data_IF_308259955316
#
_entry.id   IF_308259955316
#
_cell.length_a   1.000
_cell.length_b   1.000
_cell.length_c   1.000
_cell.angle_alpha   90.00
_cell.angle_beta   90.00
_cell.angle_gamma   90.00
#
_symmetry.space_group_name_H-M   'P 1'
#
loop_
_entity.id
_entity.type
_entity.pdbx_description
1 polymer ?
#
# COMPACT_ATOMS: atom_id res chain seq x y z
N UNK A 1 13.20 -21.17 -14.02
CA UNK A 1 12.18 -19.48 -13.87
C UNK A 1 11.48 -20.10 -12.25
N UNK A 2 12.47 -20.09 -11.31
CA UNK A 2 12.29 -20.22 -10.40
C UNK A 2 11.45 -19.37 -9.07
N UNK A 3 10.58 -18.37 -9.27
CA UNK A 3 10.32 -17.55 -8.44
C UNK A 3 8.90 -17.17 -9.44
N UNK A 4 7.53 -17.65 -9.12
CA UNK A 4 6.50 -17.38 -9.63
C UNK A 4 5.17 -16.83 -8.61
N UNK A 5 4.95 -15.85 -9.13
CA UNK A 5 4.31 -14.94 -8.00
C UNK A 5 2.63 -14.89 -8.79
N UNK A 6 1.43 -15.23 -7.33
CA UNK A 6 0.20 -14.93 -7.93
C UNK A 6 -0.22 -14.24 -7.17
N UNK A 7 -1.17 -13.53 -7.81
CA UNK A 7 -2.12 -12.14 -7.23
C UNK A 7 -3.77 -12.81 -7.38
N UNK A 8 -4.50 -12.74 -6.15
CA UNK A 8 -5.43 -12.58 -5.95
C UNK A 8 -6.25 -11.46 -5.24
N UNK A 9 -6.89 -11.04 -6.13
CA UNK A 9 -8.03 -9.62 -6.19
C UNK A 9 -9.61 -10.00 -5.73
N UNK A 10 -10.12 -10.07 -4.70
CA UNK A 10 -11.86 -10.03 -4.35
C UNK A 10 -12.31 -8.92 -3.82
N UNK A 11 -13.55 -9.06 -4.15
CA UNK A 11 -14.22 -7.84 -2.79
C UNK A 11 -14.78 -8.51 -2.20
N UNK A 12 -14.93 -7.91 -1.01
CA UNK A 12 -16.43 -8.67 -0.04
C UNK A 12 -17.13 -7.20 0.50
N UNK A 13 -18.31 -7.82 0.48
CA UNK A 13 -19.63 -6.92 1.21
C UNK A 13 -19.08 -6.37 2.46
N UNK A 14 -18.12 -7.01 3.57
CA UNK A 14 -17.71 -6.30 4.48
C UNK A 14 -16.46 -6.02 4.51
N UNK A 15 -16.13 -5.13 5.70
CA UNK A 15 -14.81 -5.40 5.92
C UNK A 15 -14.51 -6.21 6.94
N UNK A 16 -13.49 -6.94 6.32
CA UNK A 16 -12.70 -8.52 6.83
C UNK A 16 -11.81 -7.88 7.80
N UNK A 17 -12.72 -8.90 9.37
CA UNK A 17 -12.00 -8.82 10.67
C UNK A 17 -10.85 -9.35 10.89
N UNK A 18 -9.48 -9.10 11.04
CA UNK A 18 -8.14 -9.83 11.26
C UNK A 18 -7.37 -8.83 11.30
N UNK A 19 -6.11 -9.68 12.25
CA UNK A 19 -5.02 -8.66 12.48
C UNK A 19 -3.76 -8.38 11.03
N UNK A 20 -3.34 -7.74 11.22
CA UNK A 20 -2.53 -7.32 10.31
C UNK A 20 -1.01 -8.37 10.05
N UNK A 21 -0.83 -9.06 11.53
CA UNK A 21 -0.19 -9.48 12.05
C UNK A 21 -0.09 -11.42 12.05
N UNK A 22 -1.87 -11.86 11.62
CA UNK A 22 -2.19 -13.34 11.45
C UNK A 22 -2.27 -13.22 10.46
N UNK A 23 -1.23 -14.08 9.71
CA UNK A 23 -0.98 -14.23 8.29
C UNK A 23 -1.65 -15.92 8.34
N UNK A 24 -1.96 -16.78 9.57
CA UNK A 24 -2.82 -17.96 9.21
C UNK A 24 -4.44 -17.39 9.14
N UNK A 25 -5.00 -16.55 10.11
CA UNK A 25 -6.16 -15.93 9.56
C UNK A 25 -6.40 -15.14 8.21
N UNK A 26 -5.17 -14.83 7.42
CA UNK A 26 -5.64 -14.12 6.36
C UNK A 26 -5.66 -15.37 4.80
N UNK A 27 -4.81 -16.48 5.67
CA UNK A 27 -4.48 -17.00 4.31
C UNK A 27 -5.82 -18.20 4.57
N UNK A 28 -6.10 -18.54 6.04
CA UNK A 28 -7.57 -18.96 5.91
C UNK A 28 -8.88 -18.33 4.90
N UNK A 29 -8.62 -16.68 5.35
CA UNK A 29 -9.86 -15.35 4.12
C UNK A 29 -9.77 -15.89 2.62
N UNK A 30 -8.49 -16.04 2.62
CA UNK A 30 -7.66 -15.76 1.11
C UNK A 30 -8.90 -17.24 0.44
N UNK A 31 -8.86 -18.32 1.18
CA UNK A 31 -9.25 -19.81 0.98
C UNK A 31 -11.02 -19.54 0.96
N UNK A 32 -11.43 -19.06 2.19
CA UNK A 32 -12.93 -18.85 2.32
C UNK A 32 -13.67 -18.16 1.01
N UNK A 33 -13.01 -16.62 0.13
CA UNK A 33 -13.24 -16.14 -0.52
C UNK A 33 -12.83 -16.56 -1.74
N UNK A 34 -12.11 -17.86 -2.27
CA UNK A 34 -11.98 -18.29 -3.42
C UNK A 34 -12.49 -19.55 -3.61
N UNK A 35 -13.40 -19.82 -2.14
CA UNK A 35 -13.83 -21.52 -1.88
C UNK A 35 -14.71 -22.08 -3.39
N UNK A 36 -14.37 -23.34 -3.84
CA UNK A 36 -15.54 -23.72 -5.07
C UNK A 36 -15.01 -22.69 -6.29
N UNK A 37 -13.94 -21.64 -6.61
CA UNK A 37 -13.56 -21.50 -7.67
C UNK A 37 -12.46 -23.30 -8.11
N UNK A 38 -13.00 -22.64 -9.74
CA UNK A 38 -12.12 -24.17 -9.97
C UNK A 38 -10.77 -23.43 -10.92
N UNK A 39 -10.55 -24.31 -12.34
CA UNK A 39 -9.21 -23.65 -12.78
C UNK A 39 -7.99 -24.47 -12.50
N UNK A 40 -7.21 -22.93 -11.59
CA UNK A 40 -6.12 -23.47 -11.06
C UNK A 40 -6.24 -22.78 -9.21
N UNK A 41 -7.35 -21.99 -9.05
CA UNK A 41 -7.82 -21.78 -7.73
C UNK A 41 -7.30 -22.87 -7.16
N UNK A 42 -7.55 -23.85 -6.85
CA UNK A 42 -7.01 -25.06 -6.10
C UNK A 42 -6.09 -25.15 -6.01
N UNK A 43 -5.18 -25.17 -6.91
CA UNK A 43 -3.57 -25.39 -7.22
C UNK A 43 -2.68 -24.30 -6.43
N UNK A 44 -3.34 -22.99 -6.77
CA UNK A 44 -2.28 -21.21 -6.30
C UNK A 44 -3.04 -21.50 -4.34
N UNK A 45 -4.25 -21.90 -4.22
CA UNK A 45 -4.38 -21.62 -2.98
C UNK A 45 -3.47 -22.88 -2.00
N UNK A 46 -3.83 -23.94 -2.64
CA UNK A 46 -2.36 -25.22 -2.06
C UNK A 46 -0.94 -24.81 -1.55
N UNK A 47 -0.57 -23.81 -3.26
CA UNK A 47 0.50 -23.36 -2.57
C UNK A 47 0.78 -22.03 -1.60
N UNK A 48 -0.27 -21.21 -1.95
CA UNK A 48 -0.15 -19.97 -1.29
C UNK A 48 -0.48 -20.12 0.35
N UNK A 49 -1.21 -21.77 0.77
CA UNK A 49 -0.71 -21.88 2.42
C UNK A 49 0.39 -22.50 2.50
N UNK A 50 1.12 -22.67 1.25
CA UNK A 50 2.96 -23.02 2.09
C UNK A 50 3.90 -22.25 1.74
N UNK A 51 3.28 -21.09 1.09
CA UNK A 51 4.31 -19.72 0.89
C UNK A 51 4.74 -19.58 2.19
N UNK A 52 6.32 -19.15 2.33
CA UNK A 52 6.86 -18.41 3.02
C UNK A 52 6.64 -16.83 3.00
N UNK A 53 6.71 -16.39 1.72
CA UNK A 53 6.41 -14.81 1.35
C UNK A 53 4.73 -14.74 1.01
N UNK A 54 4.29 -13.97 1.61
CA UNK A 54 2.98 -13.76 1.60
C UNK A 54 2.64 -12.30 2.02
N UNK A 55 1.94 -12.08 1.09
CA UNK A 55 1.28 -10.84 1.53
C UNK A 55 -0.09 -10.37 1.52
N UNK A 56 -1.25 -9.99 2.32
CA UNK A 56 -2.72 -9.67 2.19
C UNK A 56 -3.00 -8.59 2.72
N UNK A 57 -3.41 -7.68 1.67
CA UNK A 57 -3.99 -6.38 2.52
C UNK A 57 -5.52 -5.94 1.76
N UNK A 58 -5.73 -4.60 2.16
CA UNK A 58 -6.96 -3.88 1.67
C UNK A 58 -6.88 -3.50 0.23
N UNK A 59 -7.69 -2.50 -0.51
CA UNK A 59 -7.10 -2.06 -1.46
C UNK A 59 -7.61 -0.42 -1.41
N UNK A 60 -7.29 0.15 -0.53
CA UNK A 60 -7.62 1.48 0.33
C UNK A 60 -7.02 2.78 -0.38
N UNK A 61 -7.29 3.98 -0.76
CA UNK A 61 -6.51 5.01 -1.23
C UNK A 61 -6.57 5.74 0.54
N UNK A 62 -5.19 6.41 0.73
CA UNK A 62 -5.47 7.05 2.00
C UNK A 62 -6.07 8.75 1.47
N UNK A 63 -6.86 9.32 1.89
CA UNK A 63 -7.01 10.54 1.91
C UNK A 63 -6.86 11.57 2.95
N UNK A 64 -6.23 12.62 3.02
CA UNK A 64 -5.60 13.49 4.22
C UNK A 64 -5.66 14.80 3.75
N UNK A 65 -6.66 15.72 4.56
CA UNK A 65 -6.50 17.23 4.45
C UNK A 65 -5.04 17.67 4.84
N UNK A 66 -4.05 17.00 5.69
CA UNK A 66 -2.57 17.26 5.90
C UNK A 66 -1.76 16.01 6.10
N UNK A 67 -0.68 16.29 5.49
CA UNK A 67 0.60 14.86 5.59
C UNK A 67 1.51 15.29 6.96
N UNK A 68 1.58 16.87 7.08
CA UNK A 68 2.51 17.09 8.62
C UNK A 68 1.75 17.37 9.33
N UNK A 69 2.64 16.81 10.90
CA UNK A 69 2.05 17.62 12.22
C UNK A 69 3.41 18.17 12.77
N UNK A 70 3.77 19.10 12.88
CA UNK A 70 5.10 19.79 14.02
C UNK A 70 6.19 19.09 12.82
N UNK A 71 7.24 18.96 13.89
CA UNK A 71 8.58 18.35 12.68
C UNK A 71 8.25 16.89 12.10
N UNK A 72 6.53 16.32 11.88
CA UNK A 72 6.55 15.20 11.43
C UNK A 72 5.76 14.75 10.09
N UNK A 73 6.29 14.51 9.04
CA UNK A 73 5.34 14.71 8.01
C UNK A 73 5.38 12.96 7.44
N UNK A 74 4.35 12.56 6.77
CA UNK A 74 4.12 11.63 5.77
C UNK A 74 4.98 10.98 4.28
N UNK A 75 5.50 10.04 4.14
CA UNK A 75 5.39 9.83 2.62
C UNK A 75 5.11 8.80 2.49
N UNK A 76 5.29 8.47 0.33
CA UNK A 76 4.66 7.73 -0.02
C UNK A 76 3.29 7.15 0.26
N UNK A 77 3.16 5.85 0.60
CA UNK A 77 1.67 5.16 0.77
C UNK A 77 1.33 5.83 2.22
N UNK A 78 1.92 6.07 2.72
CA UNK A 78 1.49 6.48 4.58
C UNK A 78 0.87 7.59 4.34
N UNK A 79 1.21 8.78 3.11
CA UNK A 79 0.25 10.15 2.98
C UNK A 79 -0.76 10.30 2.03
N UNK A 80 0.06 9.62 0.33
CA UNK A 80 -0.68 9.57 -0.91
C UNK A 80 -1.01 8.49 -1.39
N UNK A 81 -0.96 7.33 -0.79
CA UNK A 81 -1.44 6.03 -1.80
C UNK A 81 -2.40 5.98 -2.31
N UNK A 82 -2.41 5.97 -3.78
CA UNK A 82 -3.13 5.61 -5.17
C UNK A 82 -4.20 4.47 -4.64
N UNK A 83 -3.73 3.53 -3.90
CA UNK A 83 -4.37 2.45 -3.99
C UNK A 83 -3.46 1.51 -4.56
N UNK A 84 -3.59 0.08 -4.20
CA UNK A 84 -2.78 -0.95 -5.00
C UNK A 84 -3.33 -1.72 -6.48
N UNK A 85 -4.68 -1.46 -6.49
CA UNK A 85 -5.65 -1.60 -7.92
C UNK A 85 -4.99 -0.80 -9.48
N UNK A 86 -4.61 0.35 -8.49
CA UNK A 86 -4.15 1.59 -9.48
C UNK A 86 -2.86 1.39 -10.28
N UNK A 87 -1.90 0.80 -9.42
CA UNK A 87 -0.67 1.20 -9.97
C UNK A 87 0.03 2.33 -9.54
N UNK A 88 1.58 2.35 -9.54
CA UNK A 88 2.08 2.94 -9.69
C UNK A 88 2.93 4.44 -8.08
N UNK A 89 2.30 3.11 -7.06
CA UNK A 89 2.75 3.73 -5.74
C UNK A 89 4.23 3.90 -5.52
N UNK A 90 5.25 2.73 -6.20
CA UNK A 90 6.31 2.59 -6.38
C UNK A 90 7.17 4.17 -6.92
N UNK A 91 6.27 4.94 -8.16
CA UNK A 91 6.49 5.86 -8.88
C UNK A 91 6.09 6.92 -8.06
N UNK A 92 4.91 7.05 -7.01
CA UNK A 92 4.76 8.35 -6.38
C UNK A 92 5.54 8.36 -4.92
N UNK A 93 5.68 7.47 -4.74
CA UNK A 93 7.11 7.15 -3.53
C UNK A 93 8.32 7.76 -3.61
N UNK A 94 8.74 7.65 -5.04
CA UNK A 94 10.46 8.06 -5.12
C UNK A 94 9.85 9.14 -5.44
N UNK A 95 9.15 9.67 -6.44
CA UNK A 95 9.11 11.48 -6.63
C UNK A 95 8.40 11.71 -5.75
N UNK A 96 7.54 11.81 -4.57
CA UNK A 96 7.53 12.42 -3.58
C UNK A 96 8.54 12.35 -2.92
N UNK A 97 9.24 11.59 -2.41
CA UNK A 97 10.37 11.50 -1.80
C UNK A 97 11.58 12.44 -2.08
N UNK A 98 11.73 12.33 -3.39
CA UNK A 98 12.21 13.43 -3.93
C UNK A 98 12.26 14.80 -4.10
N UNK A 99 10.64 15.30 -4.11
CA UNK A 99 10.27 16.31 -3.83
C UNK A 99 10.18 16.92 -1.99
N UNK A 100 10.01 15.65 -1.37
CA UNK A 100 10.09 16.31 -0.19
C UNK A 100 11.53 16.63 0.11
N UNK A 101 12.23 15.93 -0.31
CA UNK A 101 13.84 16.42 -0.05
C UNK A 101 14.32 17.61 -0.25
N UNK A 102 13.72 17.79 -1.78
CA UNK A 102 14.43 19.11 -2.36
C UNK A 102 13.66 20.62 -1.93
N UNK A 103 11.83 20.49 -1.01
CA UNK A 103 11.90 21.32 -0.73
C UNK A 103 11.67 21.70 0.58
N UNK A 104 12.35 20.34 1.68
CA UNK A 104 13.37 20.70 2.74
C UNK A 104 14.74 21.17 2.81
N UNK A 105 15.74 20.87 1.56
CA UNK A 105 16.93 21.69 1.20
C UNK A 105 16.94 22.80 1.10
N UNK A 106 15.37 23.18 0.34
CA UNK A 106 15.43 25.06 -0.27
C UNK A 106 15.04 25.82 1.23
N UNK A 107 14.02 25.07 1.78
CA UNK A 107 13.77 25.47 3.20
C UNK A 107 14.87 25.92 4.13
N UNK A 108 16.25 25.75 4.07
CA UNK A 108 17.19 26.31 5.21
C UNK A 108 17.13 26.06 6.43
N UNK A 109 15.97 24.50 6.68
CA UNK A 109 15.82 24.76 8.46
C UNK A 109 14.20 25.38 8.76
N UNK A 110 13.54 26.06 7.70
CA UNK A 110 12.60 26.20 7.94
C UNK A 110 11.06 24.72 7.78
N UNK A 111 11.66 23.83 8.38
CA UNK A 111 10.75 22.21 8.12
C UNK A 111 9.28 22.43 7.80
N UNK A 112 8.63 23.77 8.71
CA UNK A 112 7.46 24.05 8.04
C UNK A 112 7.11 24.71 6.68
N UNK A 113 8.20 25.29 6.33
CA UNK A 113 8.04 26.13 5.01
C UNK A 113 8.18 24.51 3.79
N UNK A 114 9.00 23.73 4.34
CA UNK A 114 9.25 22.37 3.44
C UNK A 114 8.38 21.99 3.14
N UNK A 115 7.70 21.42 4.63
CA UNK A 115 6.52 20.26 4.29
C UNK A 115 5.04 20.99 3.08
N UNK A 116 4.94 22.25 3.35
CA UNK A 116 3.78 22.98 2.58
C UNK A 116 4.44 22.72 1.34
N UNK A 117 5.37 23.15 1.02
CA UNK A 117 5.78 23.26 -0.37
C UNK A 117 5.85 22.03 -1.07
N UNK A 118 6.37 20.74 -0.49
CA UNK A 118 6.59 19.37 -0.78
C UNK A 118 5.15 19.05 -0.92
N UNK A 119 4.12 19.19 -0.08
CA UNK A 119 2.53 18.88 -0.66
C UNK A 119 1.76 19.54 -1.27
N UNK A 120 2.10 20.86 -1.31
CA UNK A 120 1.61 21.25 -2.69
C UNK A 120 2.32 20.79 -4.06
N UNK A 121 3.32 20.58 -3.99
CA UNK A 121 3.83 19.96 -4.97
C UNK A 121 3.54 19.01 -5.53
N UNK A 122 2.99 18.08 -4.51
CA UNK A 122 2.75 16.35 -4.85
C UNK A 122 1.29 16.02 -4.87
N UNK A 123 0.70 17.07 -4.59
CA UNK A 123 -1.33 17.28 -4.59
C UNK A 123 -1.61 17.80 -6.08
N UNK A 124 -0.26 18.33 -6.85
CA UNK A 124 -0.98 18.47 -8.42
C UNK A 124 -0.40 17.47 -9.44
N UNK A 125 0.09 16.50 -8.97
CA UNK A 125 0.44 15.37 -9.86
C UNK A 125 -0.47 14.47 -9.80
#
# INVERSE_FOLDING_TARGET
MDDARALFLFRSARELEYHHRDVARQKQLLEEAFAGLGWEAPRLLAEARRAQVFYFDTITQLRMDTWTRGRVTLAGDAGYSPGAAVGGSTSLAIVGAYVLAGELAAAGGDHEKGFHDARRRCART
#
